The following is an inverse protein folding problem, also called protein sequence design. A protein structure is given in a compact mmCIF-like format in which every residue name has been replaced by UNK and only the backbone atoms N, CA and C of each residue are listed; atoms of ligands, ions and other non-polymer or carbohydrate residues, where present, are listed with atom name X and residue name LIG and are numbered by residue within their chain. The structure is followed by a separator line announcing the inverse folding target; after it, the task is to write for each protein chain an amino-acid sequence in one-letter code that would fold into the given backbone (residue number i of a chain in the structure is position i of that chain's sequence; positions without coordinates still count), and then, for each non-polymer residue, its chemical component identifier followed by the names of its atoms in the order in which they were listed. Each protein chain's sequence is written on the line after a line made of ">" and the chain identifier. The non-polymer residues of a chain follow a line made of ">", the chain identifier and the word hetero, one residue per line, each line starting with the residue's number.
data_IF_507688422890
#
_entry.id   IF_507688422890
#
_cell.length_a   1.000
_cell.length_b   1.000
_cell.length_c   1.000
_cell.angle_alpha   90.00
_cell.angle_beta   90.00
_cell.angle_gamma   90.00
#
_symmetry.space_group_name_H-M   'P 1'
#
loop_
_entity.id
_entity.type
_entity.pdbx_description
1 polymer ?
#
# COMPACT_ATOMS: atom_id res chain seq x y z
N UNK A 1 8.39 -5.33 19.52
CA UNK A 1 8.96 -6.53 18.75
C UNK A 1 9.60 -7.42 19.20
N UNK A 2 10.13 -7.02 20.17
CA UNK A 2 11.48 -8.17 20.83
C UNK A 2 10.77 -8.51 22.07
N UNK A 3 9.99 -7.73 22.60
CA UNK A 3 8.96 -9.02 24.35
C UNK A 3 7.74 -9.48 23.43
N UNK A 4 7.33 -9.23 22.26
CA UNK A 4 6.06 -10.07 21.56
C UNK A 4 6.85 -11.40 21.37
N UNK A 5 8.07 -11.47 20.51
CA UNK A 5 8.57 -12.13 19.94
C UNK A 5 8.69 -13.44 21.10
N UNK A 6 9.62 -12.89 22.07
CA UNK A 6 10.23 -13.57 23.23
C UNK A 6 9.23 -14.70 24.19
N UNK A 7 8.00 -13.76 24.41
CA UNK A 7 6.48 -14.12 24.57
C UNK A 7 6.16 -15.51 23.85
N UNK A 8 6.19 -14.93 22.52
CA UNK A 8 5.42 -16.28 21.52
C UNK A 8 6.55 -17.62 21.03
N UNK A 9 8.00 -17.55 21.82
CA UNK A 9 9.09 -18.28 20.86
C UNK A 9 8.72 -19.63 20.98
N UNK A 10 7.49 -20.31 22.00
CA UNK A 10 6.98 -21.26 21.73
C UNK A 10 6.19 -21.89 21.23
N UNK A 11 5.85 -21.01 20.20
CA UNK A 11 4.99 -21.33 18.79
C UNK A 11 5.67 -21.36 17.90
N UNK A 12 5.77 -22.81 17.37
CA UNK A 12 6.29 -22.55 16.16
C UNK A 12 6.03 -22.06 14.93
N UNK A 13 4.49 -22.04 15.04
CA UNK A 13 4.12 -21.21 13.74
C UNK A 13 4.06 -19.88 13.54
N UNK A 14 4.32 -19.22 14.89
CA UNK A 14 4.41 -18.10 15.35
C UNK A 14 5.85 -17.86 14.91
N UNK A 15 6.70 -18.33 15.38
CA UNK A 15 8.15 -18.08 14.90
C UNK A 15 8.35 -18.02 13.19
N UNK A 16 7.99 -19.04 12.86
CA UNK A 16 8.01 -19.32 11.32
C UNK A 16 7.63 -17.96 10.51
N UNK A 17 6.64 -17.19 11.06
CA UNK A 17 5.92 -15.97 10.65
C UNK A 17 6.77 -15.08 10.47
N UNK A 18 7.04 -14.91 12.19
CA UNK A 18 8.06 -13.89 12.16
C UNK A 18 9.33 -13.49 11.68
N UNK A 19 10.34 -15.22 11.13
CA UNK A 19 11.03 -14.91 10.80
C UNK A 19 11.47 -14.64 9.45
N UNK A 20 10.13 -15.35 8.87
CA UNK A 20 9.71 -15.13 7.51
C UNK A 20 9.68 -13.64 7.09
N UNK A 21 8.66 -13.07 7.59
CA UNK A 21 8.48 -11.76 8.14
C UNK A 21 9.78 -10.39 7.68
N UNK A 22 10.87 -11.02 9.15
CA UNK A 22 12.12 -10.50 9.42
C UNK A 22 12.94 -10.37 8.18
N UNK A 23 12.94 -11.77 7.87
CA UNK A 23 14.05 -12.20 6.37
C UNK A 23 13.91 -10.86 5.48
N UNK A 24 12.19 -11.30 5.09
CA UNK A 24 11.74 -10.17 4.13
C UNK A 24 12.08 -8.73 4.22
N UNK A 25 11.99 -8.22 5.57
CA UNK A 25 12.29 -7.02 5.70
C UNK A 25 13.76 -6.52 5.64
N UNK A 26 14.81 -7.73 5.86
CA UNK A 26 15.95 -7.37 6.06
C UNK A 26 16.44 -7.50 4.26
N UNK A 27 15.85 -8.11 3.54
CA UNK A 27 16.30 -8.31 1.89
C UNK A 27 16.18 -7.79 1.27
N UNK A 28 16.68 -5.91 1.42
CA UNK A 28 16.97 -4.82 0.69
C UNK A 28 17.31 -5.03 -0.65
N UNK A 29 16.92 -4.38 -1.64
CA UNK A 29 17.51 -4.11 -3.04
C UNK A 29 18.03 -3.18 -3.25
N UNK A 30 19.13 -2.56 -4.31
CA UNK A 30 19.49 -1.54 -4.74
C UNK A 30 18.75 -0.48 -5.53
N UNK A 31 18.61 0.67 -5.15
CA UNK A 31 17.68 1.38 -6.10
C UNK A 31 18.44 2.36 -7.01
N UNK A 32 18.54 2.45 -8.08
CA UNK A 32 18.97 3.37 -8.78
C UNK A 32 19.00 4.82 -8.41
N UNK A 33 20.46 5.72 -7.80
CA UNK A 33 19.91 6.74 -6.99
C UNK A 33 19.86 7.84 -7.79
N UNK A 34 19.77 8.23 -9.42
CA UNK A 34 18.28 9.18 -9.92
C UNK A 34 17.00 9.28 -9.49
N UNK A 35 16.31 7.99 -9.42
CA UNK A 35 15.24 7.48 -9.18
C UNK A 35 14.88 7.59 -7.93
N UNK A 36 15.96 7.22 -6.84
CA UNK A 36 15.63 7.85 -5.33
C UNK A 36 15.68 9.17 -5.19
N UNK A 37 16.53 10.08 -6.05
CA UNK A 37 16.42 11.51 -5.76
C UNK A 37 15.34 12.26 -6.15
N UNK A 38 14.42 11.15 -7.91
CA UNK A 38 13.26 11.92 -7.90
C UNK A 38 12.30 11.66 -7.27
N UNK A 39 12.16 10.45 -7.06
CA UNK A 39 10.98 9.89 -6.13
C UNK A 39 10.81 10.72 -4.43
N UNK A 40 11.87 11.43 -3.82
CA UNK A 40 12.18 12.17 -2.66
C UNK A 40 11.63 13.53 -3.04
N UNK A 41 12.44 13.83 -4.11
CA UNK A 41 12.27 15.49 -4.24
C UNK A 41 10.59 15.70 -4.86
N UNK A 42 10.29 14.60 -6.01
CA UNK A 42 8.97 14.94 -6.71
C UNK A 42 7.54 14.63 -5.69
N UNK A 43 7.78 14.03 -5.11
CA UNK A 43 6.56 13.45 -4.29
C UNK A 43 6.79 13.60 -2.56
N UNK A 44 7.57 13.51 -2.12
CA UNK A 44 7.76 13.91 -0.68
C UNK A 44 7.71 15.52 -0.76
N UNK A 45 8.67 15.87 -1.29
CA UNK A 45 9.11 17.48 -0.80
C UNK A 45 7.98 18.17 -1.74
N UNK A 46 7.86 17.76 -2.96
CA UNK A 46 7.10 18.72 -3.87
C UNK A 46 5.84 18.43 -4.09
N UNK A 47 5.28 17.05 -3.60
CA UNK A 47 4.11 16.48 -4.14
C UNK A 47 3.30 16.83 -5.27
N UNK A 48 4.29 16.85 -6.59
CA UNK A 48 4.18 16.99 -7.73
C UNK A 48 2.92 16.33 -8.69
N UNK A 49 2.77 14.67 -7.87
CA UNK A 49 2.00 14.05 -8.42
C UNK A 49 0.47 14.44 -8.05
N UNK A 50 0.15 14.89 -7.20
CA UNK A 50 -1.17 15.46 -6.61
C UNK A 50 -1.70 16.58 -7.62
N UNK A 51 -0.54 17.03 -8.08
CA UNK A 51 -0.89 18.29 -8.34
C UNK A 51 -0.89 18.82 -9.84
N UNK A 52 -0.10 17.24 -10.65
CA UNK A 52 -0.43 17.35 -12.17
C UNK A 52 0.67 17.73 -12.67
N UNK A 53 1.82 18.04 -11.77
CA UNK A 53 3.00 18.42 -12.59
C UNK A 53 3.95 17.33 -12.27
N UNK A 54 4.19 16.20 -11.82
CA UNK A 54 5.46 15.32 -12.25
C UNK A 54 5.88 14.96 -13.32
N UNK A 55 6.74 15.14 -13.62
CA UNK A 55 7.85 15.01 -15.27
C UNK A 55 7.52 13.36 -15.03
N UNK A 56 7.80 12.45 -16.03
CA UNK A 56 7.88 11.13 -16.38
C UNK A 56 8.21 10.45 -17.73
N UNK A 57 10.01 10.28 -18.00
CA UNK A 57 10.05 10.55 -19.02
C UNK A 57 10.00 12.00 -19.97
N UNK A 58 9.04 11.57 -20.86
CA UNK A 58 8.38 12.99 -21.84
C UNK A 58 7.14 13.23 -21.32
N UNK A 59 6.69 12.88 -20.35
CA UNK A 59 5.07 13.38 -20.05
C UNK A 59 5.15 13.37 -18.82
N UNK A 60 3.86 14.43 -18.59
CA UNK A 60 3.75 14.96 -17.17
C UNK A 60 2.27 14.23 -17.04
N UNK A 61 2.28 13.53 -15.71
CA UNK A 61 1.11 12.87 -15.32
C UNK A 61 0.04 13.75 -14.56
N UNK A 62 -1.02 13.27 -15.31
CA UNK A 62 -2.30 14.10 -15.17
C UNK A 62 -2.89 12.19 -14.34
N UNK A 63 -3.71 12.82 -12.90
CA UNK A 63 -4.20 11.55 -12.15
C UNK A 63 -5.57 11.33 -12.87
N UNK A 64 -6.02 13.09 -13.59
CA UNK A 64 -7.74 12.23 -14.18
C UNK A 64 -7.71 11.67 -15.21
N UNK A 65 -6.80 10.91 -16.00
CA UNK A 65 -6.61 10.49 -16.83
C UNK A 65 -6.66 8.85 -16.01
N UNK A 66 -6.41 8.74 -15.27
CA UNK A 66 -7.00 6.94 -14.65
C UNK A 66 -8.81 7.18 -14.48
N UNK A 67 -8.90 6.43 -15.39
CA UNK A 67 -10.47 6.35 -16.17
C UNK A 67 -11.11 5.25 -16.16
N UNK A 68 -9.85 3.85 -15.78
CA UNK A 68 -10.50 2.33 -15.37
C UNK A 68 -11.03 2.48 -13.86
N UNK A 69 -11.77 0.87 -13.69
CA UNK A 69 -11.78 0.88 -12.15
C UNK A 69 -10.89 1.01 -11.47
N UNK A 70 -11.05 1.82 -10.39
CA UNK A 70 -10.14 2.06 -8.70
C UNK A 70 -10.54 1.58 -7.38
N UNK A 71 -9.95 0.32 -6.45
CA UNK A 71 -10.15 -0.10 -5.54
C UNK A 71 -8.79 0.43 -5.13
N UNK A 72 -9.10 1.45 -3.48
CA UNK A 72 -8.22 1.37 -2.60
C UNK A 72 -7.92 0.96 -1.36
N UNK A 73 -7.27 0.14 -1.22
CA UNK A 73 -7.11 -0.31 -0.05
C UNK A 73 -5.56 0.30 1.40
N UNK A 74 -6.73 0.16 2.56
CA UNK A 74 -5.59 0.88 3.09
C UNK A 74 -5.73 0.54 4.71
N UNK A 75 -4.97 0.46 5.43
CA UNK A 75 -5.04 0.23 6.97
C UNK A 75 -5.15 1.08 8.12
N UNK A 76 -6.27 1.08 8.82
CA UNK A 76 -6.74 2.23 10.02
C UNK A 76 -5.63 2.52 11.38
N UNK A 77 -4.29 1.84 11.44
CA UNK A 77 -3.50 1.81 11.92
C UNK A 77 -1.91 2.19 11.47
N UNK A 78 -1.91 2.36 10.06
CA UNK A 78 -1.27 2.35 9.48
C UNK A 78 -0.28 4.16 9.92
N UNK A 79 1.16 3.89 10.15
CA UNK A 79 1.63 4.71 10.88
C UNK A 79 2.46 5.28 9.53
N UNK A 80 3.09 4.03 8.33
CA UNK A 80 4.07 4.72 7.65
C UNK A 80 3.47 5.74 6.00
N UNK A 81 1.84 5.21 6.18
CA UNK A 81 1.16 5.45 4.81
C UNK A 81 -0.27 5.95 5.73
N UNK A 82 -0.82 6.57 6.70
CA UNK A 82 -1.60 7.29 7.09
C UNK A 82 -2.56 7.76 6.11
N UNK A 83 -4.15 6.89 6.45
CA UNK A 83 -5.34 6.82 6.06
C UNK A 83 -5.31 8.64 4.84
N UNK A 84 -5.47 9.16 6.03
CA UNK A 84 -5.26 10.86 5.50
C UNK A 84 -4.33 11.27 4.17
N UNK A 85 -3.48 10.34 3.99
CA UNK A 85 -2.52 10.68 2.93
C UNK A 85 -3.09 9.43 1.62
N UNK A 86 -3.77 8.33 1.81
CA UNK A 86 -4.35 7.69 0.97
C UNK A 86 -5.71 8.10 0.52
N UNK A 87 -6.42 8.69 1.40
CA UNK A 87 -8.26 8.59 0.98
C UNK A 87 -7.98 10.10 -0.45
N UNK A 88 -7.35 10.64 -0.45
CA UNK A 88 -7.37 12.12 -1.32
C UNK A 88 -7.56 11.32 -2.72
N UNK A 89 -6.14 10.25 -2.88
CA UNK A 89 -5.74 9.47 -4.09
C UNK A 89 -7.72 9.31 -4.96
N UNK A 90 -8.55 9.02 -3.88
CA UNK A 90 -9.84 8.51 -4.56
C UNK A 90 -10.69 9.97 -5.54
N UNK A 91 -10.52 11.25 -5.08
CA UNK A 91 -10.81 12.47 -5.77
C UNK A 91 -10.10 12.81 -7.24
N UNK A 92 -8.15 12.59 -6.83
CA UNK A 92 -7.88 12.82 -7.72
C UNK A 92 -7.76 12.64 -9.16
N UNK A 93 -8.01 11.11 -9.14
CA UNK A 93 -8.64 10.34 -10.36
C UNK A 93 -9.82 10.66 -11.31
N UNK A 94 -9.76 9.73 -12.10
CA UNK A 94 -10.56 10.29 -13.45
C UNK A 94 -11.74 9.21 -12.97
N UNK A 95 -11.42 8.19 -12.52
CA UNK A 95 -12.43 7.08 -12.65
C UNK A 95 -14.41 7.68 -12.17
N UNK A 96 -14.95 7.03 -12.81
CA UNK A 96 -16.44 7.04 -12.41
C UNK A 96 -16.71 5.70 -10.96
N UNK A 97 -15.84 4.85 -11.22
CA UNK A 97 -16.21 3.12 -10.19
C UNK A 97 -14.39 3.27 -9.49
N UNK A 98 -15.15 3.94 -8.27
CA UNK A 98 -14.30 3.57 -7.61
C UNK A 98 -14.26 3.27 -6.01
N UNK A 99 -14.00 2.34 -5.36
CA UNK A 99 -14.29 1.86 -4.13
C UNK A 99 -12.86 2.07 -2.87
N UNK A 100 -13.19 2.26 -1.89
CA UNK A 100 -12.15 1.79 -0.53
C UNK A 100 -12.62 0.75 0.15
N UNK A 101 -11.65 -0.17 0.38
CA UNK A 101 -11.69 -0.87 1.77
C UNK A 101 -10.94 -0.26 2.72
N UNK A 102 -10.98 -0.30 4.21
CA UNK A 102 -10.29 -0.19 4.68
C UNK A 102 -10.01 -1.00 6.25
N UNK A 103 -8.76 -1.59 6.53
CA UNK A 103 -9.04 -2.62 7.51
C UNK A 103 -8.99 -1.87 8.58
N UNK A 104 -9.74 -1.74 9.90
CA UNK A 104 -9.90 -1.22 10.96
C UNK A 104 -8.94 -2.23 11.94
N UNK A 105 -7.92 -1.47 12.51
CA UNK A 105 -6.94 -1.95 13.54
C UNK A 105 -5.63 -2.85 13.06
N UNK A 106 -5.59 -2.56 11.70
CA UNK A 106 -4.12 -3.08 10.58
C UNK A 106 -3.58 -2.05 10.88
N UNK A 107 -2.00 -2.62 10.87
CA UNK A 107 -0.80 -1.62 10.54
C UNK A 107 -0.39 -1.85 9.18
N UNK A 108 0.55 -1.36 8.35
CA UNK A 108 1.08 -1.31 7.04
C UNK A 108 1.30 -2.74 6.53
N UNK A 109 2.35 -3.72 7.22
CA UNK A 109 2.33 -4.92 6.30
C UNK A 109 1.61 -5.84 7.08
N UNK A 110 0.56 -5.70 8.08
CA UNK A 110 -0.87 -6.42 8.55
C UNK A 110 -1.77 -6.47 7.48
N UNK A 111 -1.83 -5.24 6.68
CA UNK A 111 -2.41 -5.10 5.84
C UNK A 111 -2.43 -6.18 4.02
N UNK A 112 -0.95 -6.02 4.16
CA UNK A 112 -0.68 -7.13 3.08
C UNK A 112 -0.47 -8.08 3.21
N UNK A 113 -0.19 -8.98 4.44
CA UNK A 113 0.48 -10.56 4.91
C UNK A 113 -0.33 -10.79 6.04
N UNK A 114 -1.15 -9.76 6.97
CA UNK A 114 -1.56 -10.16 8.26
C UNK A 114 -3.19 -11.29 7.89
N UNK A 115 -3.40 -12.33 8.81
CA UNK A 115 -4.20 -12.97 9.03
C UNK A 115 -5.29 -12.73 8.76
N UNK A 116 -5.61 -11.32 9.22
CA UNK A 116 -7.12 -10.69 9.19
C UNK A 116 -7.40 -10.20 7.44
N UNK A 117 -6.56 -9.64 7.06
CA UNK A 117 -6.10 -8.78 5.80
C UNK A 117 -6.73 -10.50 4.76
N UNK A 118 -5.77 -11.68 4.26
CA UNK A 118 -6.51 -12.58 4.25
C UNK A 118 -8.01 -13.21 4.30
N UNK A 119 -8.42 -12.94 5.64
CA UNK A 119 -10.47 -13.44 5.48
C UNK A 119 -10.99 -11.92 5.58
N UNK A 120 -10.82 -10.94 5.56
CA UNK A 120 -11.41 -9.67 5.67
C UNK A 120 -11.28 -9.32 4.27
N UNK A 121 -9.74 -8.32 3.77
CA UNK A 121 -9.92 -7.93 2.72
C UNK A 121 -9.98 -8.70 1.14
N UNK A 122 -8.90 -9.18 1.52
CA UNK A 122 -8.49 -10.16 -0.22
C UNK A 122 -9.84 -10.80 -0.73
N UNK A 123 -10.68 -11.29 0.33
CA UNK A 123 -11.49 -12.27 -0.42
C UNK A 123 -12.34 -10.79 -1.25
N UNK A 124 -12.85 -9.60 -0.63
CA UNK A 124 -13.26 -8.41 -0.92
C UNK A 124 -13.07 -7.64 -1.82
N UNK A 125 -11.38 -7.96 -2.52
CA UNK A 125 -10.78 -7.25 -3.21
C UNK A 125 -10.91 -8.48 -4.64
N UNK A 126 -11.09 -9.39 -4.39
CA UNK A 126 -11.33 -10.55 -5.08
C UNK A 126 -12.07 -10.89 -5.81
N UNK A 127 -13.18 -10.48 -5.09
CA UNK A 127 -14.72 -10.50 -5.71
C UNK A 127 -14.81 -9.16 -6.58
N UNK A 128 -14.77 -7.77 -5.78
CA UNK A 128 -14.51 -6.89 -6.81
C UNK A 128 -13.88 -7.04 -8.20
N UNK A 129 -12.84 -7.63 -8.01
CA UNK A 129 -12.07 -7.70 -9.34
C UNK A 129 -12.75 -8.78 -10.12
N UNK A 130 -13.37 -9.75 -9.32
CA UNK A 130 -14.62 -10.63 -10.19
C UNK A 130 -15.65 -10.33 -11.27
N UNK A 131 -16.43 -9.33 -10.72
CA UNK A 131 -17.06 -8.80 -10.78
C UNK A 131 -16.85 -7.55 -12.03
N UNK A 132 -15.77 -7.10 -12.51
CA UNK A 132 -15.15 -6.52 -13.30
C UNK A 132 -14.31 -7.19 -14.68
N UNK A 133 -14.56 -8.83 -14.68
CA UNK A 133 -13.71 -9.52 -15.19
C UNK A 133 -14.54 -10.25 -16.19
N UNK A 134 -14.71 -10.23 -17.48
CA UNK A 134 -15.18 -10.74 -18.12
C UNK A 134 -15.38 -12.24 -18.36
#
# INVERSE_FOLDING_TARGET
>A
KPINFYENMHNEKFVEDFMTTETWLQDNIAVPGEVYRQFIKYLYQQNLLTQNRMPVGKHIINLKNITCPVLNIMAGKDDLVPCSQGTPFNDLVGSKDRKSILLEGSGHIGLAIGSRAQKEVWPQACKWLGERTD
#
